data_IF_864672458253
#
_entry.id   IF_864672458253
#
_cell.length_a   1.000
_cell.length_b   1.000
_cell.length_c   1.000
_cell.angle_alpha   90.00
_cell.angle_beta   90.00
_cell.angle_gamma   90.00
#
_symmetry.space_group_name_H-M   'P 1'
#
loop_
_entity.id
_entity.type
_entity.pdbx_description
1 polymer ?
#
# COMPACT_ATOMS: atom_id res chain seq x y z
N UNK A 1 12.48 -2.68 0.38
CA UNK A 1 10.97 -2.10 0.39
C UNK A 1 11.10 -0.61 0.57
N UNK A 2 9.86 0.18 -0.24
CA UNK A 2 10.18 1.34 -0.54
C UNK A 2 9.67 2.27 0.46
N UNK A 3 10.66 3.60 0.80
CA UNK A 3 10.26 4.60 2.22
C UNK A 3 9.28 4.66 2.44
N UNK A 4 8.09 5.06 1.36
CA UNK A 4 6.96 5.63 1.46
C UNK A 4 5.90 4.15 2.16
N UNK A 5 6.31 2.82 2.00
CA UNK A 5 5.21 2.07 2.53
C UNK A 5 6.11 2.15 3.95
N UNK A 6 7.01 1.99 4.38
CA UNK A 6 6.98 2.05 5.82
C UNK A 6 6.72 3.34 6.16
N UNK A 7 6.41 4.40 5.98
CA UNK A 7 5.91 5.58 6.72
C UNK A 7 4.33 5.55 6.34
N UNK A 8 3.89 4.68 5.50
CA UNK A 8 2.64 5.33 5.66
C UNK A 8 1.83 3.68 5.47
N UNK A 9 2.35 2.47 5.42
CA UNK A 9 1.33 1.58 5.93
C UNK A 9 2.07 1.11 7.69
N UNK A 10 1.32 0.21 7.58
CA UNK A 10 1.88 -0.72 9.03
C UNK A 10 1.75 -2.57 8.75
N UNK A 11 3.11 -3.06 9.18
CA UNK A 11 3.59 -4.46 9.32
C UNK A 11 2.80 -5.25 9.89
N UNK A 12 1.57 -5.82 9.28
CA UNK A 12 0.93 -6.44 10.45
C UNK A 12 1.27 -8.00 10.66
N UNK A 13 2.03 -7.89 9.83
CA UNK A 13 2.53 -10.17 9.39
C UNK A 13 3.64 -10.41 8.73
N UNK A 14 4.54 -10.89 9.35
CA UNK A 14 6.11 -11.69 8.48
C UNK A 14 5.88 -12.99 8.93
N UNK A 15 5.96 -13.80 7.27
CA UNK A 15 6.23 -15.02 7.44
C UNK A 15 7.24 -15.23 6.56
N UNK A 16 8.46 -15.91 6.92
CA UNK A 16 9.74 -16.59 6.19
C UNK A 16 9.44 -17.71 6.02
N UNK A 17 9.48 -18.35 5.00
CA UNK A 17 9.73 -19.99 4.50
C UNK A 17 11.05 -20.10 3.62
N UNK A 18 11.24 -20.77 4.38
CA UNK A 18 12.54 -21.77 3.21
C UNK A 18 13.27 -20.26 2.42
N UNK A 19 13.13 -20.08 1.03
CA UNK A 19 13.35 -19.27 0.27
C UNK A 19 12.79 -17.59 -0.34
N UNK A 20 11.86 -17.39 1.07
CA UNK A 20 10.57 -16.48 0.56
C UNK A 20 10.11 -15.93 1.57
N UNK A 21 10.38 -14.52 1.93
CA UNK A 21 9.76 -13.59 3.17
C UNK A 21 8.61 -13.09 2.55
N UNK A 22 7.51 -13.53 2.84
CA UNK A 22 5.69 -12.33 2.97
C UNK A 22 5.89 -11.92 3.87
N UNK A 23 5.84 -10.40 3.21
CA UNK A 23 5.61 -9.39 4.55
C UNK A 23 3.93 -8.60 4.21
N UNK A 24 3.04 -8.62 5.69
CA UNK A 24 1.82 -7.78 4.75
C UNK A 24 1.50 -7.03 5.56
N UNK A 25 1.25 -6.21 4.76
CA UNK A 25 0.86 -4.43 5.00
C UNK A 25 -0.37 -4.17 5.01
N UNK A 26 -0.59 -3.50 5.59
CA UNK A 26 -2.10 -2.37 5.67
C UNK A 26 -1.36 -0.86 5.61
N UNK A 27 -2.38 -0.25 4.59
CA UNK A 27 -2.12 1.50 5.26
C UNK A 27 -2.58 1.85 5.97
N UNK A 28 -1.90 2.62 6.66
CA UNK A 28 -2.28 3.41 8.07
C UNK A 28 -3.55 4.40 7.66
N UNK A 29 -4.64 4.58 9.12
CA UNK A 29 -5.40 5.08 9.25
C UNK A 29 -5.72 6.80 9.26
N UNK A 30 -5.12 7.21 7.93
CA UNK A 30 -4.49 8.63 8.10
C UNK A 30 -5.27 9.05 6.76
N UNK A 31 -5.90 10.38 6.69
CA UNK A 31 -6.96 10.97 5.70
C UNK A 31 -5.80 11.90 5.18
N UNK A 32 -5.91 11.68 3.86
CA UNK A 32 -5.53 12.28 2.75
C UNK A 32 -5.44 14.11 3.21
N UNK A 33 -4.17 14.50 3.05
CA UNK A 33 -3.71 15.65 3.25
C UNK A 33 -4.96 17.28 2.69
N UNK A 34 -5.44 16.48 1.37
CA UNK A 34 -6.22 17.24 0.51
C UNK A 34 -7.45 17.01 0.75
N UNK A 35 -7.96 16.37 1.74
CA UNK A 35 -9.59 16.18 2.24
C UNK A 35 -9.68 16.44 3.56
N UNK A 36 -10.89 16.69 4.24
CA UNK A 36 -11.49 16.94 5.06
C UNK A 36 -12.08 15.94 6.01
N UNK A 37 -10.98 15.57 7.09
CA UNK A 37 -11.44 14.49 8.51
C UNK A 37 -13.34 14.73 8.07
N UNK A 38 -13.64 15.95 8.36
CA UNK A 38 -15.43 15.69 8.89
C UNK A 38 -15.62 14.80 7.56
N UNK A 39 -15.84 14.55 6.26
CA UNK A 39 -16.15 14.39 5.23
C UNK A 39 -16.01 12.76 5.41
N UNK A 40 -14.78 12.34 5.44
CA UNK A 40 -14.39 11.29 4.92
C UNK A 40 -14.48 10.42 6.34
N UNK A 41 -14.72 8.98 5.92
CA UNK A 41 -14.45 7.91 6.93
C UNK A 41 -14.16 6.35 6.30
N UNK A 42 -12.64 6.08 7.08
CA UNK A 42 -12.12 4.75 6.36
C UNK A 42 -13.45 3.44 6.33
N UNK A 43 -13.37 3.06 4.52
CA UNK A 43 -14.07 2.34 4.37
C UNK A 43 -13.80 0.89 4.17
N UNK A 44 -12.83 0.17 4.71
CA UNK A 44 -11.96 -1.12 4.58
C UNK A 44 -11.03 -0.72 3.75
N UNK A 45 -10.62 -2.05 3.27
CA UNK A 45 -9.62 -2.01 2.75
C UNK A 45 -9.91 -2.61 1.03
N UNK A 46 -9.12 -2.31 -0.04
CA UNK A 46 -8.90 -2.83 -1.23
C UNK A 46 -8.53 -4.17 -1.03
N UNK A 47 -8.70 -4.94 -2.51
CA UNK A 47 -8.69 -6.44 -2.40
C UNK A 47 -6.55 -6.45 -2.20
N UNK A 48 -6.64 -7.61 -0.90
CA UNK A 48 -5.23 -7.76 -1.36
C UNK A 48 -4.36 -7.92 -2.51
N UNK A 49 -2.82 -7.24 -2.36
CA UNK A 49 -2.14 -7.25 -4.06
C UNK A 49 -1.11 -7.91 -3.56
N UNK A 50 -0.51 -8.90 -4.11
CA UNK A 50 1.03 -9.61 -3.64
C UNK A 50 1.97 -9.18 -4.68
N UNK A 51 2.87 -8.42 -4.49
CA UNK A 51 4.04 -7.83 -4.83
C UNK A 51 4.86 -8.07 -4.82
N UNK A 52 6.21 -8.26 -5.77
CA UNK A 52 7.77 -8.67 -5.40
C UNK A 52 8.25 -7.56 -5.30
N UNK A 53 9.31 -7.24 -4.37
CA UNK A 53 10.09 -6.64 -4.05
C UNK A 53 11.81 -7.27 -4.31
N UNK A 54 12.05 -6.42 -4.19
CA UNK A 54 13.96 -6.56 -3.95
C UNK A 54 14.17 -8.22 -2.76
N UNK A 55 14.98 -8.91 -3.78
CA UNK A 55 15.64 -10.00 -2.29
C UNK A 55 16.38 -9.71 -1.37
N UNK A 56 16.17 -10.28 -0.27
CA UNK A 56 17.04 -10.19 1.05
C UNK A 56 17.74 -11.31 1.27
N UNK A 57 19.24 -11.54 1.32
CA UNK A 57 20.17 -12.01 1.33
C UNK A 57 19.70 -13.55 0.88
N UNK A 58 19.35 -12.90 -0.59
CA UNK A 58 19.17 -14.39 -1.53
C UNK A 58 18.01 -14.96 -1.37
N UNK A 59 16.80 -14.42 -0.49
CA UNK A 59 15.48 -14.91 -0.68
C UNK A 59 14.66 -13.71 -1.40
N UNK A 60 13.76 -14.31 -1.70
CA UNK A 60 12.20 -13.77 -2.36
C UNK A 60 11.96 -12.76 -1.68
N UNK A 61 11.42 -11.76 -1.62
CA UNK A 61 10.58 -11.09 -1.05
C UNK A 61 9.25 -10.83 -1.52
N UNK A 62 7.84 -10.84 -1.03
CA UNK A 62 6.44 -10.87 -1.61
C UNK A 62 5.99 -9.71 -0.54
N UNK A 63 5.25 -9.08 -0.84
CA UNK A 63 4.17 -7.15 -0.33
C UNK A 63 3.15 -7.93 -0.79
N UNK A 64 2.55 -8.15 0.84
CA UNK A 64 1.21 -8.39 0.65
C UNK A 64 0.28 -7.24 1.11
N UNK A 65 -0.08 -6.37 0.43
CA UNK A 65 -0.64 -5.00 0.09
C UNK A 65 -1.87 -4.96 0.29
N UNK A 66 -2.61 -3.89 1.47
CA UNK A 66 -4.16 -3.95 1.50
C UNK A 66 -3.51 -2.53 1.55
N UNK A 67 -4.46 -1.50 0.41
CA UNK A 67 -4.61 -0.64 0.70
C UNK A 67 -5.88 0.21 0.68
N UNK A 68 -5.90 1.33 1.84
CA UNK A 68 -7.28 1.76 2.09
C UNK A 68 -8.36 2.61 1.41
N UNK A 69 -9.69 2.12 1.65
CA UNK A 69 -10.72 2.84 1.12
C UNK A 69 -10.97 4.17 1.83
N UNK A 70 -11.70 4.87 1.31
CA UNK A 70 -12.16 6.35 2.10
C UNK A 70 -13.34 6.47 1.52
N UNK A 71 -14.53 7.04 2.16
CA UNK A 71 -15.66 7.35 1.73
C UNK A 71 -16.35 8.41 1.90
N UNK A 72 -16.76 9.24 1.23
CA UNK A 72 -17.15 10.95 1.47
C UNK A 72 -19.20 10.20 2.08
N UNK A 73 -19.03 11.03 3.62
CA UNK A 73 -19.95 10.72 3.85
C UNK A 73 -21.31 11.41 3.02
N UNK A 74 -21.18 12.30 2.34
CA UNK A 74 -22.11 13.17 2.05
C UNK A 74 -22.29 12.64 0.29
N UNK A 75 -21.71 12.94 -0.44
CA UNK A 75 -21.83 11.73 -1.77
C UNK A 75 -21.82 10.37 -1.90
N UNK A 76 -20.88 9.80 -0.64
CA UNK A 76 -20.87 8.57 -1.07
C UNK A 76 -19.60 7.69 -1.62
N UNK A 77 -19.45 8.79 -2.35
CA UNK A 77 -18.08 8.15 -3.27
C UNK A 77 -17.07 7.73 -2.48
N UNK A 78 -16.42 6.52 -2.61
CA UNK A 78 -15.28 5.81 -2.71
C UNK A 78 -13.77 6.73 -3.28
N UNK A 79 -12.70 6.64 -2.79
CA UNK A 79 -11.70 7.14 -3.03
C UNK A 79 -10.26 6.09 -2.41
N UNK A 80 -9.23 6.16 -2.83
CA UNK A 80 -8.08 5.77 -2.26
C UNK A 80 -6.94 6.98 -2.48
N UNK A 81 -5.98 7.20 -1.53
CA UNK A 81 -4.45 7.93 -1.91
C UNK A 81 -4.19 7.13 -3.33
N UNK A 82 -3.55 8.68 -4.14
CA UNK A 82 -2.74 8.36 -4.93
C UNK A 82 -1.33 7.94 -4.88
N UNK A 83 -0.79 6.68 -5.20
CA UNK A 83 0.41 6.32 -4.44
C UNK A 83 1.32 6.75 -5.94
N UNK A 84 1.09 6.97 -6.68
CA UNK A 84 2.12 7.01 -7.74
C UNK A 84 2.75 8.34 -7.63
N UNK A 85 2.80 9.51 -7.26
CA UNK A 85 3.00 11.16 -6.71
C UNK A 85 3.95 10.89 -5.59
N UNK A 86 3.07 9.78 -4.38
CA UNK A 86 4.42 9.57 -3.56
C UNK A 86 5.50 9.16 -3.99
N UNK A 87 5.39 8.15 -4.54
CA UNK A 87 6.40 7.17 -4.81
C UNK A 87 7.27 7.38 -5.95
N UNK A 88 7.30 8.74 -6.24
CA UNK A 88 7.74 9.56 -7.75
C UNK A 88 9.38 9.67 -7.18
N UNK A 89 10.28 9.15 -8.01
CA UNK A 89 11.83 9.34 -7.82
C UNK A 89 12.20 7.86 -6.82
N UNK A 90 11.14 7.11 -6.11
CA UNK A 90 11.33 6.19 -5.23
C UNK A 90 12.49 4.59 -6.05
N UNK A 91 12.91 4.36 -5.60
CA UNK A 91 13.58 2.91 -6.08
C UNK A 91 12.61 1.74 -6.05
N UNK A 92 12.14 1.70 -6.90
CA UNK A 92 11.01 0.34 -7.03
C UNK A 92 11.44 -0.76 -8.18
N UNK A 93 11.15 -2.19 -7.65
CA UNK A 93 10.76 -2.85 -8.96
C UNK A 93 9.59 -2.86 -9.93
N UNK A 94 10.01 -3.41 -11.01
CA UNK A 94 8.98 -3.45 -12.09
C UNK A 94 8.13 -3.91 -12.02
N UNK A 95 7.47 -4.83 -10.70
CA UNK A 95 6.45 -5.33 -10.21
C UNK A 95 5.24 -4.15 -9.39
N UNK A 96 6.50 -3.68 -8.46
CA UNK A 96 6.05 -2.34 -7.61
C UNK A 96 5.27 -1.34 -8.34
N UNK A 97 5.96 -1.04 -9.69
CA UNK A 97 6.29 0.05 -10.51
C UNK A 97 4.50 -0.32 -11.25
N UNK A 98 4.79 -1.11 -11.89
CA UNK A 98 3.19 -1.73 -12.22
C UNK A 98 2.51 -2.04 -11.44
N UNK A 99 2.13 -2.14 -10.33
CA UNK A 99 1.02 -1.92 -9.34
C UNK A 99 0.45 -0.87 -8.73
N UNK A 100 1.45 0.29 -8.83
CA UNK A 100 1.40 1.73 -8.44
C UNK A 100 0.35 2.22 -9.80
N UNK A 101 0.72 1.85 -11.08
CA UNK A 101 -0.06 2.63 -12.28
C UNK A 101 -1.28 1.68 -12.46
N UNK A 102 -1.47 0.91 -11.63
CA UNK A 102 -3.01 -0.16 -12.09
C UNK A 102 -4.23 0.61 -11.05
N UNK A 103 -3.21 1.17 -10.01
CA UNK A 103 -4.04 1.79 -8.90
C UNK A 103 -5.17 2.65 -9.64
N UNK A 104 -6.56 2.74 -9.30
CA UNK A 104 -7.25 3.70 -9.83
C UNK A 104 -8.33 4.36 -9.04
#
# INVERSE_FOLDING_TARGET
MPEFLIDNYQIVKVEEIAQRIDIYLEENKTIPDNLKQSEYVSHGFHKQVKIKDFSIRGKQVNLLVKRRRWLNKETKEVISKDWTLIAKGTRMTDDFATFLKGIN
#
